data_IF_635913636053
#
_entry.id   IF_635913636053
#
_cell.length_a   1.000
_cell.length_b   1.000
_cell.length_c   1.000
_cell.angle_alpha   90.00
_cell.angle_beta   90.00
_cell.angle_gamma   90.00
#
_symmetry.space_group_name_H-M   'P 1'
#
loop_
_entity.id
_entity.type
_entity.pdbx_description
1 polymer ?
#
# COMPACT_ATOMS: atom_id res chain seq x y z
N UNK A 1 -8.42 -44.70 -31.26
CA UNK A 1 -7.20 -44.37 -30.37
C UNK A 1 -6.58 -43.07 -30.25
N UNK A 2 -7.37 -41.70 -29.34
CA UNK A 2 -8.11 -40.51 -29.78
C UNK A 2 -6.38 -39.44 -29.07
N UNK A 3 -5.97 -39.13 -29.30
CA UNK A 3 -4.41 -38.67 -28.48
C UNK A 3 -5.36 -37.32 -28.10
N UNK A 4 -6.03 -36.87 -27.27
CA UNK A 4 -6.29 -35.57 -26.24
C UNK A 4 -5.27 -35.06 -25.88
N UNK A 5 -4.95 -34.37 -26.58
CA UNK A 5 -3.71 -32.83 -26.05
C UNK A 5 -3.91 -32.34 -24.96
N UNK A 6 -4.06 -32.69 -23.76
CA UNK A 6 -4.17 -32.00 -22.69
C UNK A 6 -3.18 -30.57 -23.00
N UNK A 7 -4.18 -29.84 -23.55
CA UNK A 7 -3.35 -28.21 -23.39
C UNK A 7 -3.15 -28.04 -22.08
N UNK A 8 -2.55 -28.47 -20.90
CA UNK A 8 -2.49 -27.57 -19.77
C UNK A 8 -2.20 -25.70 -20.05
N UNK A 9 -3.58 -25.45 -19.59
CA UNK A 9 -3.42 -24.15 -19.60
C UNK A 9 -3.06 -23.89 -18.43
N UNK A 10 -1.37 -23.81 -18.38
CA UNK A 10 -0.87 -23.13 -17.40
C UNK A 10 -1.20 -21.73 -16.82
N UNK A 11 -1.78 -20.68 -16.69
CA UNK A 11 -2.40 -19.37 -16.56
C UNK A 11 -1.03 -19.73 -15.62
N UNK A 12 0.05 -18.62 -16.73
CA UNK A 12 1.28 -18.04 -15.92
C UNK A 12 0.61 -17.02 -14.51
N UNK A 13 0.48 -17.67 -13.33
CA UNK A 13 0.54 -16.89 -12.14
C UNK A 13 1.74 -15.80 -12.34
N UNK A 14 1.44 -14.73 -12.79
CA UNK A 14 2.51 -13.53 -12.94
C UNK A 14 2.50 -13.36 -10.89
N UNK A 15 3.07 -13.38 -10.55
CA UNK A 15 3.73 -12.96 -9.51
C UNK A 15 3.58 -11.60 -9.20
N UNK A 16 2.95 -10.62 -7.43
CA UNK A 16 3.10 -9.17 -7.88
C UNK A 16 4.18 -8.55 -7.95
N UNK A 17 4.76 -7.73 -8.27
CA UNK A 17 5.81 -6.67 -8.55
C UNK A 17 5.64 -5.96 -7.12
N UNK A 18 7.17 -4.97 -7.31
CA UNK A 18 7.30 -3.91 -6.72
C UNK A 18 6.35 -2.68 -6.86
N UNK A 19 6.26 -2.37 -8.21
CA UNK A 19 5.14 -1.01 -8.45
C UNK A 19 3.66 -1.52 -7.64
N UNK A 20 3.11 -2.80 -6.99
CA UNK A 20 1.88 -3.30 -6.42
C UNK A 20 2.48 -2.97 -5.32
N UNK A 21 3.24 -2.63 -4.10
CA UNK A 21 3.41 -2.66 -3.35
C UNK A 21 3.03 -0.73 -2.64
N UNK A 22 2.27 -0.74 -2.19
CA UNK A 22 1.70 0.77 -1.30
C UNK A 22 2.06 0.73 0.31
N UNK A 23 2.04 2.01 0.93
CA UNK A 23 2.03 2.38 2.39
C UNK A 23 1.01 3.23 2.52
N UNK A 24 -0.36 2.98 3.70
CA UNK A 24 -1.16 3.82 3.95
C UNK A 24 -1.27 3.68 5.26
N UNK A 25 -1.99 4.74 5.61
CA UNK A 25 -3.02 4.32 7.50
C UNK A 25 -3.94 3.84 7.00
N UNK A 26 -4.35 2.70 7.73
CA UNK A 26 -5.27 2.05 8.02
C UNK A 26 -7.02 2.45 9.02
N UNK A 27 -7.75 3.23 8.16
CA UNK A 27 -9.18 3.80 8.75
C UNK A 27 -9.92 2.63 9.38
N UNK A 28 -10.55 1.80 8.88
CA UNK A 28 -11.52 1.18 9.07
C UNK A 28 -11.82 0.15 7.54
N UNK A 29 -12.57 -0.86 7.78
CA UNK A 29 -13.28 -1.96 7.15
C UNK A 29 -14.82 -2.45 7.21
N UNK A 30 -15.32 -2.26 6.12
CA UNK A 30 -17.00 -2.09 5.66
C UNK A 30 -17.05 -3.57 5.25
N UNK A 31 -17.67 -4.66 5.66
CA UNK A 31 -18.37 -5.57 5.06
C UNK A 31 -19.28 -5.38 4.07
N UNK A 32 -19.19 -5.67 2.54
CA UNK A 32 -20.96 -5.50 2.24
C UNK A 32 -21.54 -6.66 2.26
N UNK A 33 -22.63 -6.46 2.94
CA UNK A 33 -23.70 -7.42 3.80
C UNK A 33 -24.06 -8.19 2.66
N UNK A 34 -24.19 -8.31 0.91
CA UNK A 34 -24.52 -8.88 0.00
C UNK A 34 -23.49 -10.09 -0.30
N UNK A 35 -22.30 -9.31 0.09
CA UNK A 35 -21.32 -9.88 -0.65
C UNK A 35 -20.37 -10.66 0.47
N UNK A 36 -20.09 -11.51 1.04
CA UNK A 36 -19.03 -11.82 2.18
C UNK A 36 -17.69 -12.02 1.60
N UNK A 37 -17.23 -11.77 0.19
CA UNK A 37 -15.94 -11.97 -0.02
C UNK A 37 -15.39 -10.39 -0.65
N UNK A 38 -15.99 -9.50 -0.61
CA UNK A 38 -15.66 -7.97 -0.70
C UNK A 38 -15.95 -7.26 0.10
N UNK A 39 -15.13 -6.53 0.87
CA UNK A 39 -14.70 -5.87 1.81
C UNK A 39 -14.08 -4.31 1.16
N UNK A 40 -15.02 -3.51 1.81
CA UNK A 40 -14.46 -1.93 1.50
C UNK A 40 -13.49 -2.14 2.67
N UNK A 41 -12.54 -1.49 2.12
CA UNK A 41 -11.65 -0.71 3.01
C UNK A 41 -10.75 0.94 2.93
N UNK A 42 -10.79 1.76 3.84
CA UNK A 42 -10.95 2.17 3.83
C UNK A 42 -9.26 2.95 4.36
N UNK A 43 -8.38 3.72 3.65
CA UNK A 43 -7.01 4.07 4.01
C UNK A 43 -7.41 5.49 3.76
N UNK A 44 -6.12 5.84 4.37
CA UNK A 44 -5.41 7.33 4.50
C UNK A 44 -4.23 7.52 4.09
N UNK A 45 -3.74 8.79 3.49
CA UNK A 45 -2.27 8.98 3.32
C UNK A 45 -1.39 7.34 2.71
N UNK A 46 -2.67 7.23 1.99
CA UNK A 46 -1.82 6.14 0.49
C UNK A 46 -0.97 6.39 -0.58
N UNK A 47 0.06 5.89 -0.77
CA UNK A 47 1.16 6.10 -1.55
C UNK A 47 1.90 4.63 -2.00
N UNK A 48 1.91 4.51 -3.36
CA UNK A 48 2.79 3.07 -3.67
C UNK A 48 4.38 3.70 -3.83
N UNK A 49 5.26 3.18 -3.01
CA UNK A 49 6.51 3.61 -3.21
C UNK A 49 7.48 3.29 -3.64
N UNK A 50 7.19 2.47 -4.67
CA UNK A 50 8.36 1.47 -5.61
C UNK A 50 7.99 1.62 -7.05
N UNK A 51 6.96 2.58 -7.24
CA UNK A 51 6.35 2.99 -8.95
C UNK A 51 7.22 3.94 -9.46
N UNK A 52 7.43 4.03 -10.65
CA UNK A 52 7.88 4.52 -11.72
C UNK A 52 7.33 6.00 -11.47
N UNK A 53 8.09 7.55 -11.32
CA UNK A 53 7.50 8.82 -11.56
C UNK A 53 6.61 8.68 -13.09
N UNK A 54 6.60 7.87 -14.04
CA UNK A 54 5.77 7.98 -15.16
C UNK A 54 4.72 7.36 -14.73
N UNK A 55 4.86 6.30 -14.05
CA UNK A 55 3.40 5.45 -13.24
C UNK A 55 2.21 6.45 -12.39
N UNK A 56 2.90 7.00 -11.37
CA UNK A 56 2.27 8.00 -10.34
C UNK A 56 1.85 8.93 -11.36
N UNK A 57 2.06 9.60 -12.31
CA UNK A 57 1.22 10.28 -13.40
C UNK A 57 -0.21 9.87 -14.35
N UNK A 58 0.28 8.20 -14.42
CA UNK A 58 -0.89 8.10 -15.36
C UNK A 58 -1.94 7.37 -14.32
N UNK A 59 -1.37 7.02 -12.91
CA UNK A 59 -2.55 6.37 -11.88
C UNK A 59 -2.75 7.50 -10.92
N UNK A 60 -3.97 8.10 -11.00
CA UNK A 60 -4.54 8.70 -10.42
C UNK A 60 -4.69 8.62 -8.66
N UNK A 61 -5.33 9.24 -7.62
CA UNK A 61 -5.36 8.62 -6.24
C UNK A 61 -6.77 7.95 -6.50
N UNK A 62 -6.40 6.67 -6.38
CA UNK A 62 -7.42 5.68 -5.68
C UNK A 62 -8.70 5.80 -4.91
N UNK A 63 -9.98 5.83 -5.28
CA UNK A 63 -10.84 6.61 -4.91
C UNK A 63 -11.30 5.08 -4.11
N UNK A 64 -11.30 3.76 -4.23
CA UNK A 64 -12.13 2.43 -3.50
C UNK A 64 -10.82 1.50 -3.57
N UNK A 65 -10.75 1.12 -2.03
CA UNK A 65 -10.07 -0.33 -1.85
C UNK A 65 -11.04 -1.32 -1.74
N UNK A 66 -10.31 -2.16 -1.84
CA UNK A 66 -11.12 -3.63 -1.42
C UNK A 66 -10.26 -4.87 -1.83
N UNK A 67 -10.68 -5.52 -0.89
CA UNK A 67 -9.96 -6.78 -0.15
C UNK A 67 -11.06 -8.11 -0.29
N UNK A 68 -10.42 -8.95 -0.35
CA UNK A 68 -11.40 -10.82 -0.82
C UNK A 68 -11.14 -11.00 0.50
N UNK A 69 -10.36 -10.84 1.76
CA UNK A 69 -10.54 -11.56 2.81
C UNK A 69 -10.94 -10.95 4.28
N UNK A 70 -11.30 -11.51 5.02
CA UNK A 70 -11.94 -10.46 6.08
C UNK A 70 -10.67 -9.74 6.73
N UNK A 71 -11.02 -8.42 7.26
CA UNK A 71 -9.63 -7.71 8.39
C UNK A 71 -10.33 -7.95 9.45
N UNK A 72 -9.28 -8.77 10.56
CA UNK A 72 -9.52 -8.80 12.06
C UNK A 72 -8.33 -7.58 12.78
N UNK A 73 -8.94 -6.97 13.56
CA UNK A 73 -7.46 -6.59 14.80
C UNK A 73 -6.43 -5.74 14.67
N UNK A 74 -6.67 -5.02 13.11
CA UNK A 74 -5.85 -3.96 12.68
C UNK A 74 -6.40 -2.73 13.38
N UNK A 75 -5.58 -2.22 14.56
CA UNK A 75 -5.52 -0.60 14.60
C UNK A 75 -5.95 0.55 13.85
N UNK A 76 -7.37 1.54 14.20
CA UNK A 76 -7.12 2.60 13.71
C UNK A 76 -5.89 3.51 13.18
N UNK A 77 -5.76 4.07 12.20
CA UNK A 77 -4.37 4.75 12.11
C UNK A 77 -2.74 4.11 12.02
N UNK A 78 -2.97 2.59 11.93
CA UNK A 78 -1.93 1.42 11.97
C UNK A 78 -1.07 2.18 10.27
N UNK A 79 0.50 2.42 10.10
CA UNK A 79 0.81 2.39 9.12
C UNK A 79 0.79 1.43 8.64
N UNK A 80 0.40 0.83 7.63
CA UNK A 80 0.50 -1.01 6.63
C UNK A 80 0.72 -0.49 5.79
N UNK A 81 1.68 -1.92 5.15
CA UNK A 81 2.62 -2.44 3.97
C UNK A 81 1.92 -2.88 3.28
N UNK A 82 1.35 -3.08 1.53
CA UNK A 82 0.90 -3.90 0.90
C UNK A 82 0.70 -4.47 -0.53
N UNK A 83 -0.17 -5.28 -1.02
CA UNK A 83 -0.15 -5.41 -1.85
C UNK A 83 -1.30 -5.27 -3.17
N UNK A 84 -1.55 -4.09 -4.31
CA UNK A 84 -2.29 -4.16 -4.33
C UNK A 84 -2.39 -3.66 -6.08
N UNK A 85 -3.39 -4.46 -6.80
CA UNK A 85 -3.51 -4.05 -8.11
C UNK A 85 -4.96 -3.42 -8.48
N UNK A 86 -4.96 -2.81 -9.84
CA UNK A 86 -6.18 -2.41 -10.41
C UNK A 86 -6.39 -3.35 -11.49
N UNK A 87 -7.90 -4.43 -11.12
CA UNK A 87 -8.38 -5.48 -11.53
C UNK A 87 -8.67 -4.69 -13.57
N UNK A 88 -8.93 -3.90 -14.09
CA UNK A 88 -8.91 -3.37 -15.10
C UNK A 88 -7.83 -3.05 -15.69
N UNK A 89 -6.65 -3.31 -15.34
CA UNK A 89 -5.42 -2.69 -15.58
C UNK A 89 -5.13 -1.52 -16.01
N UNK A 90 -6.59 -1.05 -16.24
CA UNK A 90 -5.76 0.81 -16.84
C UNK A 90 -7.38 1.82 -15.82
N UNK A 91 -7.90 1.22 -15.08
CA UNK A 91 -8.82 2.18 -13.84
C UNK A 91 -8.04 2.37 -12.92
N UNK A 92 -7.57 3.81 -12.69
CA UNK A 92 -6.79 3.62 -11.71
C UNK A 92 -8.02 3.86 -9.93
N UNK A 93 -9.27 3.78 -10.19
CA UNK A 93 -10.10 4.01 -10.18
C UNK A 93 -10.13 3.42 -8.68
N UNK A 94 -10.09 1.90 -8.82
CA UNK A 94 -10.52 0.59 -7.70
C UNK A 94 -9.47 -0.39 -7.81
N UNK A 95 -8.97 -0.49 -6.15
CA UNK A 95 -7.76 -1.02 -6.37
C UNK A 95 -8.32 -2.60 -5.41
N UNK A 96 -7.79 -3.68 -5.78
CA UNK A 96 -7.68 -4.70 -5.11
C UNK A 96 -6.56 -5.27 -4.18
N UNK A 97 -6.67 -5.27 -3.24
CA UNK A 97 -5.57 -5.25 -1.86
C UNK A 97 -5.94 -6.67 -2.03
N UNK A 98 -4.23 -7.47 -2.03
CA UNK A 98 -4.56 -9.00 -1.93
C UNK A 98 -3.84 -9.64 -0.90
N UNK A 99 -3.43 -8.65 -0.29
CA UNK A 99 -2.67 -8.63 1.52
C UNK A 99 -1.78 -7.68 1.85
N UNK A 100 -1.52 -7.53 3.47
CA UNK A 100 -1.29 -6.97 4.04
C UNK A 100 -0.70 -6.64 5.45
N UNK A 101 0.55 -5.46 5.58
CA UNK A 101 0.85 -6.15 7.18
C UNK A 101 1.07 -4.69 7.69
N UNK A 102 1.38 -4.72 9.08
CA UNK A 102 1.53 -3.31 10.01
C UNK A 102 3.13 -3.20 9.44
N UNK A 103 3.55 -1.89 9.32
CA UNK A 103 4.53 -1.38 9.11
C UNK A 103 5.21 -0.85 10.42
N UNK A 104 5.75 -1.13 11.51
CA UNK A 104 6.04 -0.67 12.69
C UNK A 104 7.40 0.24 12.52
N UNK A 105 7.72 0.92 13.24
CA UNK A 105 8.86 1.85 13.50
C UNK A 105 9.34 2.19 14.52
N UNK A 106 10.37 1.58 15.25
CA UNK A 106 10.97 1.47 16.52
C UNK A 106 12.21 1.62 16.44
N UNK A 107 12.85 2.71 17.49
CA UNK A 107 14.16 3.77 17.66
C UNK A 107 15.08 3.36 16.20
N UNK A 108 13.91 4.39 15.15
CA UNK A 108 14.22 5.06 13.91
C UNK A 108 14.59 3.61 13.13
N UNK A 109 14.17 2.19 13.34
CA UNK A 109 14.32 1.19 12.43
C UNK A 109 12.49 0.63 12.05
N UNK A 110 12.77 0.56 10.89
CA UNK A 110 11.55 -0.02 10.11
C UNK A 110 11.60 -1.65 10.29
N UNK A 111 10.49 -2.07 10.16
CA UNK A 111 10.33 -3.44 10.34
C UNK A 111 8.32 -3.43 9.92
N UNK A 112 8.65 -4.84 9.55
CA UNK A 112 7.20 -5.54 8.51
C UNK A 112 6.66 -6.80 9.42
N UNK A 113 5.59 -6.72 9.65
CA UNK A 113 4.62 -7.92 10.49
C UNK A 113 4.60 -8.80 9.54
N UNK A 114 4.04 -10.25 9.92
CA UNK A 114 3.51 -11.19 9.04
C UNK A 114 2.22 -10.40 8.63
N UNK A 115 2.16 -10.95 7.15
CA UNK A 115 0.77 -10.16 6.56
C UNK A 115 -0.05 -11.36 6.84
N UNK A 116 -1.31 -10.08 7.11
CA UNK A 116 -3.11 -10.84 7.67
C UNK A 116 -3.61 -11.89 6.08
N UNK A 117 -2.94 -12.14 5.30
CA UNK A 117 -3.95 -13.03 4.76
C UNK A 117 -2.83 -13.70 3.67
N UNK A 118 -3.01 -15.07 3.59
CA UNK A 118 -2.31 -15.46 2.05
C UNK A 118 -2.58 -15.39 1.12
N UNK A 119 -0.99 -14.96 0.00
CA UNK A 119 -1.31 -14.35 -0.97
C UNK A 119 -0.56 -14.89 -2.15
N UNK A 120 -0.89 -14.70 -3.60
CA UNK A 120 -0.02 -15.78 -4.33
C UNK A 120 1.68 -15.05 -4.39
N UNK A 121 2.24 -15.75 -4.43
CA UNK A 121 3.51 -15.32 -4.16
C UNK A 121 4.43 -16.34 -4.72
N UNK A 122 5.45 -15.57 -5.96
CA UNK A 122 7.11 -16.55 -6.57
C UNK A 122 7.85 -17.56 -5.46
N UNK A 123 8.20 -18.49 -5.43
CA UNK A 123 8.80 -19.48 -4.89
C UNK A 123 10.09 -19.44 -5.71
N UNK A 124 11.03 -19.05 -5.44
CA UNK A 124 12.58 -18.76 -5.56
C UNK A 124 13.10 -20.58 -5.78
N UNK A 125 12.85 -21.20 -4.88
CA UNK A 125 13.68 -22.24 -5.10
C UNK A 125 12.74 -23.58 -5.72
N UNK A 126 11.70 -23.49 -6.15
CA UNK A 126 10.85 -23.62 -7.28
C UNK A 126 10.65 -23.17 -8.30
N UNK A 127 11.03 -22.21 -8.69
CA UNK A 127 10.46 -21.43 -9.72
C UNK A 127 9.37 -21.32 -9.98
N UNK A 128 8.19 -21.42 -9.91
CA UNK A 128 6.77 -21.13 -9.57
C UNK A 128 6.06 -20.14 -8.80
N UNK A 129 5.08 -20.01 -8.96
CA UNK A 129 3.58 -19.07 -8.18
C UNK A 129 3.15 -20.04 -7.57
N UNK A 130 2.92 -19.66 -6.40
CA UNK A 130 1.96 -20.64 -5.36
C UNK A 130 0.66 -19.90 -4.20
N UNK A 131 -0.50 -20.10 -4.23
CA UNK A 131 -0.45 -19.63 -2.76
C UNK A 131 -0.11 -20.22 -1.93
N UNK A 132 0.85 -19.08 -0.93
CA UNK A 132 1.99 -19.40 0.38
C UNK A 132 1.11 -19.03 1.49
N UNK A 133 1.12 -19.43 2.63
CA UNK A 133 0.88 -19.41 3.67
C UNK A 133 1.13 -18.14 4.65
N UNK A 134 0.64 -17.30 5.01
CA UNK A 134 0.70 -15.39 5.58
C UNK A 134 2.00 -16.15 6.79
N UNK A 135 2.05 -17.21 7.09
CA UNK A 135 2.99 -17.75 8.22
C UNK A 135 4.44 -17.90 7.70
N UNK A 136 4.46 -18.05 6.38
CA UNK A 136 5.54 -18.36 5.87
C UNK A 136 6.50 -17.64 4.65
N UNK A 137 6.02 -16.76 4.14
CA UNK A 137 6.63 -15.77 3.60
C UNK A 137 5.97 -14.43 3.74
N UNK A 138 7.25 -13.35 4.01
CA UNK A 138 7.10 -12.37 4.18
C UNK A 138 6.47 -11.40 3.10
N UNK A 139 6.05 -10.29 3.58
CA UNK A 139 4.74 -9.60 1.83
C UNK A 139 6.00 -9.04 1.11
N UNK A 140 7.08 -8.79 1.20
CA UNK A 140 7.66 -8.28 0.09
C UNK A 140 8.68 -9.42 -0.42
N UNK A 141 8.95 -10.89 0.30
CA UNK A 141 9.73 -12.05 0.03
C UNK A 141 9.07 -12.44 -1.89
N UNK A 142 7.99 -12.50 -2.17
CA UNK A 142 6.72 -13.23 -3.20
C UNK A 142 7.68 -12.59 -4.62
N UNK A 143 8.09 -11.78 -4.72
CA UNK A 143 8.82 -11.36 -6.12
C UNK A 143 9.77 -11.95 -6.34
N UNK A 144 10.05 -11.96 -7.88
CA UNK A 144 10.89 -12.54 -8.69
C UNK A 144 12.54 -12.50 -8.27
N UNK A 145 12.40 -10.71 -8.50
CA UNK A 145 14.17 -10.20 -8.44
C UNK A 145 14.82 -10.00 -6.93
N UNK A 146 14.27 -9.24 -5.91
CA UNK A 146 14.69 -9.11 -4.54
C UNK A 146 13.89 -9.73 -3.59
N UNK A 147 14.05 -9.65 -2.42
CA UNK A 147 13.48 -10.18 -1.31
C UNK A 147 13.42 -9.34 -0.07
N UNK A 148 12.53 -9.11 0.92
CA UNK A 148 12.14 -8.21 1.83
C UNK A 148 13.06 -7.28 2.80
N UNK A 149 14.47 -7.98 2.73
CA UNK A 149 15.72 -7.43 3.18
C UNK A 149 16.07 -6.52 2.03
N UNK A 150 15.72 -6.49 0.87
CA UNK A 150 16.51 -5.81 0.17
C UNK A 150 15.15 -4.57 0.14
N UNK A 151 14.06 -4.61 -0.21
CA UNK A 151 12.90 -3.82 -0.34
C UNK A 151 12.58 -2.92 1.15
N UNK A 152 12.92 -3.96 2.17
CA UNK A 152 13.10 -3.16 3.75
C UNK A 152 14.07 -1.69 3.87
N UNK A 153 15.57 -2.18 3.40
CA UNK A 153 16.10 -1.28 3.25
C UNK A 153 16.27 0.31 2.43
N UNK A 154 15.63 0.11 1.19
CA UNK A 154 14.57 1.01 0.25
C UNK A 154 13.91 1.55 0.96
N UNK A 155 13.08 1.05 1.89
CA UNK A 155 11.95 1.96 2.91
C UNK A 155 12.66 2.48 3.26
N UNK A 156 13.80 2.04 4.45
CA UNK A 156 14.29 2.94 5.84
C UNK A 156 15.41 3.89 4.98
N UNK A 157 15.46 3.61 3.89
CA UNK A 157 16.32 4.71 2.82
C UNK A 157 15.49 6.18 2.65
N UNK A 158 14.62 5.42 2.23
CA UNK A 158 13.22 6.74 2.07
C UNK A 158 13.14 7.28 3.07
N UNK A 159 12.87 6.54 4.27
CA UNK A 159 12.20 7.15 5.80
C UNK A 159 13.09 6.64 6.80
N UNK A 160 14.16 7.44 6.86
CA UNK A 160 15.04 6.71 7.44
C UNK A 160 14.88 6.85 9.27
N UNK A 161 13.94 7.58 9.59
CA UNK A 161 13.79 8.03 10.89
C UNK A 161 12.04 7.46 11.15
N UNK A 162 11.68 7.33 12.35
CA UNK A 162 9.87 7.38 12.40
C UNK A 162 9.37 8.50 12.43
N UNK A 163 9.77 9.74 13.09
CA UNK A 163 9.74 10.35 12.52
C UNK A 163 9.20 10.83 10.88
N UNK A 164 9.91 10.99 10.30
CA UNK A 164 9.96 10.94 8.63
C UNK A 164 8.82 9.97 8.20
N UNK A 165 8.78 8.87 8.77
CA UNK A 165 8.03 8.17 8.51
C UNK A 165 6.39 8.23 8.74
N UNK A 166 6.24 8.84 10.17
CA UNK A 166 4.67 9.18 10.08
C UNK A 166 4.60 10.72 9.71
N UNK A 167 5.31 11.65 9.19
CA UNK A 167 5.46 13.18 8.21
C UNK A 167 4.39 12.27 7.15
N UNK A 168 5.63 11.28 6.28
CA UNK A 168 4.82 11.12 5.42
C UNK A 168 3.76 10.39 5.40
N UNK A 169 3.15 9.61 6.13
CA UNK A 169 1.67 9.18 6.28
C UNK A 169 0.96 9.60 7.61
N UNK A 170 0.29 10.91 7.70
CA UNK A 170 -0.30 11.32 8.40
C UNK A 170 -1.37 10.52 9.21
N UNK A 171 -1.61 10.68 10.05
CA UNK A 171 -2.72 10.34 10.94
C UNK A 171 -3.97 11.48 9.95
N UNK A 172 -5.10 10.42 10.15
CA UNK A 172 -6.12 11.18 9.34
C UNK A 172 -6.78 12.38 10.68
N UNK A 173 -7.13 12.12 11.49
CA UNK A 173 -6.94 12.82 12.64
C UNK A 173 -6.08 13.46 13.23
N UNK A 174 -5.31 14.43 12.13
CA UNK A 174 -5.01 15.41 12.60
C UNK A 174 -5.60 16.34 13.54
N UNK A 175 -5.99 16.54 14.40
CA UNK A 175 -6.79 17.26 15.12
C UNK A 175 -5.95 18.54 15.41
N UNK A 176 -6.77 19.75 14.44
CA UNK A 176 -5.79 20.79 13.97
C UNK A 176 -4.99 21.35 14.85
N UNK A 177 -3.64 21.11 14.53
CA UNK A 177 -2.63 21.93 15.40
C UNK A 177 -3.24 23.18 14.93
N UNK A 178 -4.20 24.42 15.65
CA UNK A 178 -4.27 25.38 15.57
C UNK A 178 -3.25 26.49 15.12
N UNK A 179 -2.01 25.89 15.65
CA UNK A 179 -0.77 27.04 15.04
C UNK A 179 -0.38 26.83 13.90
N UNK A 180 -0.61 25.68 12.69
CA UNK A 180 -0.08 25.87 11.63
C UNK A 180 -0.92 26.33 10.94
N UNK A 181 -2.30 26.18 10.93
CA UNK A 181 -3.39 27.13 10.45
C UNK A 181 -3.21 28.54 11.08
N UNK A 182 -2.94 28.92 11.92
CA UNK A 182 -2.58 30.51 12.41
C UNK A 182 -1.15 30.83 11.68
N UNK A 183 -0.45 30.21 11.80
CA UNK A 183 0.37 30.59 11.28
C UNK A 183 0.66 30.66 9.60
N UNK A 184 0.17 30.19 8.77
CA UNK A 184 0.19 30.21 7.30
C UNK A 184 -0.99 31.28 7.49
N UNK A 185 -2.01 31.32 8.05
CA UNK A 185 -3.12 32.58 7.57
C UNK A 185 -2.46 34.23 7.80
N UNK A 186 -1.63 33.67 9.11
CA UNK A 186 -0.76 35.51 9.10
C UNK A 186 0.08 35.74 8.19
N UNK A 187 1.07 34.38 7.79
CA UNK A 187 1.66 34.44 6.44
C UNK A 187 1.08 34.75 5.16
N UNK A 188 -0.11 34.59 4.88
CA UNK A 188 -0.57 34.64 3.86
C UNK A 188 -1.51 36.22 4.25
N UNK A 189 -1.81 36.49 4.88
CA UNK A 189 -2.10 37.75 5.13
C UNK A 189 -1.21 38.75 4.75
N UNK A 190 0.20 38.85 5.73
CA UNK A 190 1.22 39.93 5.32
C UNK A 190 1.60 39.57 3.35
N UNK A 191 1.38 38.44 2.93
CA UNK A 191 1.50 38.63 1.26
C UNK A 191 0.28 39.06 0.85
N UNK A 192 -0.65 39.13 0.84
CA UNK A 192 -2.27 40.07 0.52
C UNK A 192 -1.50 41.26 0.66
N UNK A 193 -1.08 41.54 1.55
CA UNK A 193 -0.56 43.16 2.26
C UNK A 193 0.00 43.98 0.98
N UNK A 194 1.12 43.12 0.90
CA UNK A 194 2.00 43.07 0.19
C UNK A 194 1.96 43.05 -1.29
N UNK A 195 1.31 42.51 -1.31
CA UNK A 195 0.59 42.60 -3.02
C UNK A 195 -0.30 43.68 -3.30
N UNK A 196 -0.58 43.92 -2.35
CA UNK A 196 -1.67 45.62 -2.63
C UNK A 196 -0.64 46.49 -2.05
N UNK A 197 -0.11 46.80 -1.95
CA UNK A 197 0.85 47.83 -1.82
C UNK A 197 1.69 48.38 -2.97
N UNK A 198 1.63 46.91 -4.21
CA UNK A 198 2.36 47.11 -5.28
C UNK A 198 1.41 47.53 -6.36
N UNK A 199 -0.18 47.67 -6.48
CA UNK A 199 -0.94 47.65 -7.02
C UNK A 199 -1.77 48.93 -6.72
#
# INVERSE_FOLDING_TARGET
>A
MVLSFSIEQSFACAPHTPQDVFIARYQTVTANQANMTHFKVELSAEKFIFRSTIDEFRYTKSTQWHSSFAIQHIPKEQIIIGLAYAPDGNNADEYQIVSFAKLNCENDRVSISKSIAPFLAWNKQTSNCMHRNNETVDILDGFIEHDQKYYLAKIQKQYPTCKKLREAFPASSVEDNDHVRAVFKSMWERLIKWLKFWL
#
